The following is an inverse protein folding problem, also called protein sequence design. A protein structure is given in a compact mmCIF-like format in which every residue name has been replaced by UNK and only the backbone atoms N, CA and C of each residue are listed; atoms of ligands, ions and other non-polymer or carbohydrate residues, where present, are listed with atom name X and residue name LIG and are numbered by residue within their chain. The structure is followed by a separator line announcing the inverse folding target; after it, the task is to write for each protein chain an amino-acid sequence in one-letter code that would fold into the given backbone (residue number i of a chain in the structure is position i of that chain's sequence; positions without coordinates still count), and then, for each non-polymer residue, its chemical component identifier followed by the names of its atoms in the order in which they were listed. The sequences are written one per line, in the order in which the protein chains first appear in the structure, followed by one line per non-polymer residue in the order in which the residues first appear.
data_IF_075631600844
#
_entry.id   IF_075631600844
#
_cell.length_a   1.000
_cell.length_b   1.000
_cell.length_c   1.000
_cell.angle_alpha   90.00
_cell.angle_beta   90.00
_cell.angle_gamma   90.00
#
_symmetry.space_group_name_H-M   'P 1'
#
loop_
_entity.id
_entity.type
_entity.pdbx_description
1 polymer ?
#
# COMPACT_ATOMS: atom_id res chain seq x y z
N UNK A 1 16.90 -14.57 6.55
CA UNK A 1 15.74 -14.18 5.75
C UNK A 1 15.09 -15.13 5.10
N UNK A 2 13.10 -15.56 5.91
CA UNK A 2 12.87 -16.68 4.69
C UNK A 2 12.87 -15.71 3.68
N UNK A 3 12.76 -16.97 2.53
CA UNK A 3 12.16 -16.74 1.16
C UNK A 3 10.55 -16.50 1.18
N UNK A 4 10.13 -15.00 0.98
CA UNK A 4 8.92 -14.29 0.37
C UNK A 4 8.42 -15.44 -0.19
N UNK A 5 7.47 -16.66 0.11
CA UNK A 5 6.47 -17.53 0.28
C UNK A 5 5.12 -16.61 -0.36
N UNK A 6 5.84 -15.53 -1.73
CA UNK A 6 4.24 -15.05 -2.84
C UNK A 6 3.68 -16.15 -3.30
N UNK A 7 4.37 -17.58 -3.44
CA UNK A 7 3.65 -18.48 -4.69
C UNK A 7 2.82 -19.41 -3.77
N UNK A 8 2.65 -19.37 -2.55
CA UNK A 8 1.68 -19.72 -1.91
C UNK A 8 -0.18 -19.04 -2.37
N UNK A 9 -1.07 -20.13 -3.06
CA UNK A 9 -2.11 -19.58 -3.02
C UNK A 9 -2.84 -19.04 -2.11
N UNK A 10 -3.71 -17.89 -2.88
CA UNK A 10 -5.11 -17.78 -1.56
C UNK A 10 -6.44 -18.40 -1.83
N UNK A 11 -7.00 -18.80 -1.11
CA UNK A 11 -8.30 -19.02 -1.21
C UNK A 11 -9.34 -18.35 -1.04
N UNK A 12 -10.21 -17.85 -2.08
CA UNK A 12 -11.70 -16.92 -1.74
C UNK A 12 -12.73 -17.78 -0.66
N UNK A 13 -12.71 -16.99 0.01
CA UNK A 13 -14.21 -17.41 1.19
C UNK A 13 -15.19 -17.04 0.89
N UNK A 14 -15.47 -15.98 0.46
CA UNK A 14 -16.38 -14.71 0.08
C UNK A 14 -16.52 -14.01 -0.97
N UNK A 15 -17.89 -13.72 -1.44
CA UNK A 15 -18.73 -13.98 -1.28
C UNK A 15 -19.59 -15.44 -1.13
N UNK A 16 -18.75 -16.01 -1.87
CA UNK A 16 -18.25 -17.97 -2.00
C UNK A 16 -17.33 -18.62 -2.15
N UNK A 17 -17.06 -19.85 -1.64
CA UNK A 17 -15.77 -20.17 -1.57
C UNK A 17 -15.26 -20.46 -3.20
N UNK A 18 -14.02 -20.22 -3.19
CA UNK A 18 -13.96 -20.40 -4.62
C UNK A 18 -12.48 -21.40 -5.18
N UNK A 19 -11.97 -21.23 -5.97
CA UNK A 19 -11.25 -22.42 -6.34
C UNK A 19 -9.29 -21.07 -5.83
N UNK A 20 -8.60 -21.65 -5.48
CA UNK A 20 -7.32 -21.22 -5.09
C UNK A 20 -6.63 -20.31 -6.27
N UNK A 21 -6.49 -19.48 -5.92
CA UNK A 21 -6.07 -18.14 -6.50
C UNK A 21 -4.30 -18.00 -6.40
N UNK A 22 -3.66 -17.26 -7.71
CA UNK A 22 -2.15 -16.82 -7.16
C UNK A 22 -2.45 -15.45 -6.57
N UNK A 23 -1.50 -15.27 -5.15
CA UNK A 23 -1.22 -13.86 -4.44
C UNK A 23 -1.11 -12.79 -5.31
N UNK A 24 0.00 -13.13 -6.37
CA UNK A 24 0.33 -12.24 -7.08
C UNK A 24 -0.98 -11.96 -8.57
N UNK A 25 -0.56 -10.41 -8.66
CA UNK A 25 -1.63 -10.01 -9.27
C UNK A 25 -3.53 -10.13 -8.57
N UNK A 26 -3.54 -10.75 -7.40
CA UNK A 26 -4.83 -10.68 -7.18
C UNK A 26 -5.36 -9.27 -7.00
N UNK A 27 -4.72 -8.52 -6.66
CA UNK A 27 -5.62 -6.96 -6.41
C UNK A 27 -5.12 -6.22 -7.79
N UNK A 28 -3.77 -6.34 -8.51
CA UNK A 28 -3.77 -5.55 -9.59
C UNK A 28 -4.63 -5.61 -10.85
N UNK A 29 -4.60 -7.07 -11.26
CA UNK A 29 -5.75 -7.39 -12.16
C UNK A 29 -7.79 -7.70 -12.12
N UNK A 30 -7.73 -7.03 -10.54
CA UNK A 30 -8.95 -7.06 -10.07
C UNK A 30 -10.09 -6.23 -10.79
N UNK A 31 -11.17 -6.71 -11.65
CA UNK A 31 -12.05 -5.90 -11.84
C UNK A 31 -12.28 -4.81 -10.45
N UNK A 32 -11.99 -3.32 -11.23
CA UNK A 32 -12.87 -1.99 -10.81
C UNK A 32 -14.15 -1.79 -11.50
N UNK A 33 -15.12 -1.49 -10.87
CA UNK A 33 -16.44 -0.62 -11.57
C UNK A 33 -15.84 0.28 -12.68
N UNK A 34 -16.16 0.49 -13.39
CA UNK A 34 -16.08 1.90 -14.48
C UNK A 34 -15.77 2.74 -13.54
N UNK A 35 -14.89 3.65 -14.01
CA UNK A 35 -14.59 4.98 -13.78
C UNK A 35 -15.42 5.80 -14.60
N UNK A 36 -16.05 6.76 -13.68
CA UNK A 36 -16.69 8.11 -14.35
C UNK A 36 -18.44 8.13 -14.01
N UNK A 37 -18.65 7.51 -13.75
CA UNK A 37 -20.26 7.82 -13.83
C UNK A 37 -20.64 8.53 -11.98
N UNK A 38 -20.02 8.51 -11.32
CA UNK A 38 -19.68 9.02 -9.93
C UNK A 38 -18.86 9.86 -9.05
N UNK A 39 -17.72 10.17 -9.71
CA UNK A 39 -16.61 10.44 -9.28
C UNK A 39 -15.31 9.62 -9.08
N UNK A 40 -14.37 9.84 -8.42
CA UNK A 40 -13.33 9.15 -8.42
C UNK A 40 -13.45 7.70 -7.46
N UNK A 41 -12.74 6.95 -7.75
CA UNK A 41 -13.13 5.46 -6.89
C UNK A 41 -12.08 5.83 -5.53
N UNK A 42 -12.70 5.70 -4.38
CA UNK A 42 -12.10 6.22 -3.54
C UNK A 42 -11.45 4.16 -2.69
N UNK A 43 -10.87 3.52 -2.14
CA UNK A 43 -10.67 2.34 -1.79
C UNK A 43 -9.53 2.36 -0.30
N UNK A 44 -10.00 1.77 0.66
CA UNK A 44 -8.73 1.74 1.56
C UNK A 44 -8.28 0.56 1.29
N UNK A 45 -7.40 0.20 2.25
CA UNK A 45 -6.75 -0.95 2.60
C UNK A 45 -6.17 -1.09 4.16
N UNK A 46 -6.51 -1.83 4.72
CA UNK A 46 -6.65 -2.29 6.22
C UNK A 46 -5.54 -3.55 6.70
N UNK A 47 -4.86 -3.95 6.95
CA UNK A 47 -4.34 -5.23 8.09
C UNK A 47 -5.39 -5.15 9.54
N UNK A 48 -5.74 -5.79 9.70
CA UNK A 48 -6.54 -5.81 11.25
C UNK A 48 -6.83 -7.72 11.74
N UNK A 49 -6.30 -7.21 12.93
CA UNK A 49 -6.24 -8.44 14.34
C UNK A 49 -7.79 -8.69 14.17
N UNK A 50 -7.91 -10.30 14.72
CA UNK A 50 -9.48 -11.10 14.68
C UNK A 50 -10.03 -10.20 15.55
N UNK A 51 -9.63 -8.96 16.52
CA UNK A 51 -10.53 -8.34 17.54
C UNK A 51 -10.58 -6.99 16.83
N UNK A 52 -10.00 -6.81 15.39
CA UNK A 52 -10.72 -5.60 14.93
C UNK A 52 -9.48 -4.17 15.07
N UNK A 53 -8.01 -4.65 15.75
CA UNK A 53 -7.24 -3.84 15.87
C UNK A 53 -6.48 -3.36 14.22
N UNK A 54 -5.91 -2.41 13.76
CA UNK A 54 -5.67 -1.87 12.78
C UNK A 54 -3.97 -1.42 13.60
N UNK A 55 -3.85 -1.31 14.31
CA UNK A 55 -2.15 -1.14 15.03
C UNK A 55 -2.02 -1.58 16.26
N UNK A 56 -1.12 -2.14 17.17
CA UNK A 56 -0.64 -2.18 18.41
C UNK A 56 0.52 -1.46 18.62
N UNK A 57 0.40 -1.53 20.17
CA UNK A 57 1.35 -0.71 20.72
C UNK A 57 2.80 -1.22 20.98
N UNK A 58 4.33 -1.13 20.49
CA UNK A 58 5.45 -1.45 20.60
C UNK A 58 5.39 -1.30 22.18
N UNK A 59 6.06 -2.92 22.30
CA UNK A 59 5.98 -2.86 23.84
C UNK A 59 7.60 -2.08 24.65
N UNK A 60 8.37 -1.71 23.47
CA UNK A 60 9.17 -0.66 24.29
C UNK A 60 9.52 0.67 24.24
N UNK A 61 8.38 0.95 22.97
CA UNK A 61 8.45 2.68 22.62
C UNK A 61 7.14 2.95 23.08
N UNK A 62 6.17 2.28 23.21
CA UNK A 62 4.46 2.27 23.11
C UNK A 62 4.06 3.16 22.00
N UNK A 63 4.92 2.86 20.87
CA UNK A 63 4.19 3.80 19.55
C UNK A 63 3.76 2.98 18.83
N UNK A 64 2.39 3.37 18.37
CA UNK A 64 1.43 2.56 17.69
C UNK A 64 1.96 1.99 16.22
N UNK A 65 1.68 1.11 15.81
CA UNK A 65 2.07 0.75 14.47
C UNK A 65 1.52 -0.57 13.61
N UNK A 66 1.64 -1.04 12.58
CA UNK A 66 1.77 -2.38 12.31
C UNK A 66 3.03 -2.95 11.91
N UNK A 67 2.59 -4.13 12.89
CA UNK A 67 4.06 -4.88 13.58
C UNK A 67 3.63 -6.38 12.79
N UNK A 68 4.74 -7.11 12.55
CA UNK A 68 5.27 -8.02 11.89
C UNK A 68 3.86 -9.73 12.44
N UNK A 69 4.00 -9.03 13.98
CA UNK A 69 2.49 -9.65 14.28
C UNK A 69 0.84 -9.93 13.78
N UNK A 70 0.90 -9.06 12.88
CA UNK A 70 -0.36 -8.19 12.32
C UNK A 70 -0.22 -7.84 10.64
N UNK A 71 0.81 -8.02 10.22
CA UNK A 71 1.01 -7.66 8.92
C UNK A 71 2.37 -9.04 8.42
N UNK A 72 2.22 -9.44 7.68
CA UNK A 72 2.96 -10.18 6.58
C UNK A 72 3.71 -9.91 5.36
N UNK A 73 5.05 -10.01 4.59
CA UNK A 73 5.14 -10.13 3.42
C UNK A 73 4.03 -10.04 2.44
N UNK A 74 3.22 -10.85 2.39
CA UNK A 74 2.05 -11.67 1.57
C UNK A 74 0.72 -10.23 1.85
N UNK A 75 0.72 -9.64 2.60
CA UNK A 75 0.06 -8.28 2.73
C UNK A 75 0.52 -7.21 2.30
N UNK A 76 1.60 -7.30 2.44
CA UNK A 76 2.55 -6.21 1.87
C UNK A 76 2.81 -6.14 0.20
N UNK A 77 2.54 -7.20 -0.50
CA UNK A 77 2.24 -7.54 -1.55
C UNK A 77 1.14 -7.13 -2.26
N UNK A 78 0.06 -7.22 -1.46
CA UNK A 78 -1.33 -7.25 -2.07
C UNK A 78 -1.11 -5.50 -1.88
N UNK A 79 -1.05 -4.66 -0.55
CA UNK A 79 -0.53 -3.44 -0.47
C UNK A 79 0.12 -2.48 -1.81
N UNK A 80 0.97 -3.14 -2.03
CA UNK A 80 1.54 -2.74 -3.05
C UNK A 80 0.85 -2.52 -4.77
N UNK A 81 0.45 -4.16 -4.89
CA UNK A 81 -0.73 -4.22 -6.14
C UNK A 81 -1.91 -2.98 -6.24
N UNK A 82 -2.43 -2.82 -4.64
CA UNK A 82 -3.49 -1.52 -5.06
C UNK A 82 -2.41 0.00 -5.08
N UNK A 83 -1.29 0.00 -4.66
CA UNK A 83 -0.55 1.40 -4.71
C UNK A 83 -0.19 1.47 -5.89
N UNK A 84 -0.23 0.38 -6.91
CA UNK A 84 0.26 0.44 -8.38
C UNK A 84 -0.86 0.52 -9.12
N UNK A 85 -2.26 0.59 -8.75
CA UNK A 85 -3.59 1.21 -9.60
C UNK A 85 -3.86 2.64 -8.87
N UNK A 86 -3.19 2.87 -7.84
CA UNK A 86 -3.54 4.14 -7.71
C UNK A 86 -3.10 5.61 -8.51
N UNK A 87 -4.44 6.44 -8.92
CA UNK A 87 -2.88 7.48 -9.45
C UNK A 87 -2.63 8.45 -8.69
N UNK A 88 -3.58 8.33 -7.21
CA UNK A 88 -2.83 9.37 -6.07
C UNK A 88 -2.99 8.51 -4.35
N UNK A 89 -1.98 8.75 -3.89
CA UNK A 89 -2.25 7.42 -2.70
C UNK A 89 -2.80 9.22 -1.37
N UNK A 90 -3.43 8.79 -0.54
CA UNK A 90 -4.19 9.97 0.41
C UNK A 90 -3.12 9.49 1.59
N UNK A 91 -2.82 10.15 2.43
CA UNK A 91 -1.84 10.23 3.45
C UNK A 91 -2.18 10.99 4.28
N UNK A 92 -1.23 11.29 5.29
CA UNK A 92 -1.41 12.39 6.45
C UNK A 92 -0.31 13.02 6.55
N UNK A 93 -0.36 14.53 7.56
CA UNK A 93 0.96 15.26 8.12
C UNK A 93 1.33 14.20 8.89
N UNK A 94 1.13 13.26 9.86
CA UNK A 94 1.99 12.56 10.65
C UNK A 94 2.77 11.71 9.53
N UNK A 95 2.49 10.69 9.21
CA UNK A 95 3.08 10.16 8.15
C UNK A 95 4.76 10.76 7.86
N UNK A 96 4.00 12.15 6.70
CA UNK A 96 5.22 12.70 6.32
C UNK A 96 6.21 13.70 7.37
N UNK A 97 5.73 13.50 8.67
CA UNK A 97 7.11 13.94 9.67
C UNK A 97 7.55 12.75 10.28
N UNK A 98 7.05 11.52 10.27
CA UNK A 98 7.66 10.09 10.73
C UNK A 98 8.76 9.65 9.31
N UNK A 99 8.16 10.15 8.01
CA UNK A 99 9.34 9.42 7.20
C UNK A 99 10.76 10.67 6.84
N UNK A 100 9.97 12.00 7.86
CA UNK A 100 11.26 12.87 7.49
C UNK A 100 12.64 12.68 8.53
N UNK A 101 11.71 11.84 9.72
CA UNK A 101 12.50 11.51 10.72
C UNK A 101 13.10 10.44 10.62
N UNK A 102 12.92 9.34 9.55
CA UNK A 102 13.42 8.23 9.62
C UNK A 102 12.63 7.11 10.20
N UNK A 103 11.43 7.47 10.53
CA UNK A 103 10.59 6.43 11.61
C UNK A 103 9.06 5.70 10.85
N UNK A 104 9.31 6.14 9.80
CA UNK A 104 8.28 6.20 8.87
C UNK A 104 8.47 4.12 8.19
N UNK A 105 7.26 3.87 8.57
CA UNK A 105 7.54 2.22 8.62
C UNK A 105 7.67 1.08 7.54
N UNK A 106 7.03 2.28 6.17
CA UNK A 106 7.64 1.97 4.82
C UNK A 106 7.17 3.22 4.39
N UNK A 107 8.35 3.71 2.59
CA UNK A 107 8.19 4.62 1.78
C UNK A 107 6.78 4.73 1.20
N UNK A 108 6.13 4.98 1.32
CA UNK A 108 4.75 4.90 -0.08
C UNK A 108 5.10 5.95 -1.09
N UNK A 109 5.25 5.20 -1.98
CA UNK A 109 4.05 4.40 -2.70
C UNK A 109 5.32 2.95 -3.43
N UNK A 110 5.13 2.55 -4.37
CA UNK A 110 5.66 1.67 -4.78
C UNK A 110 6.88 1.23 -4.42
N UNK A 111 7.50 0.56 -3.97
CA UNK A 111 8.94 -0.19 -3.74
C UNK A 111 9.74 0.03 -4.65
N UNK A 112 11.08 0.46 -5.00
CA UNK A 112 12.12 0.11 -5.55
C UNK A 112 12.62 -1.29 -5.75
N UNK A 113 11.89 -2.05 -4.90
CA UNK A 113 12.89 -3.81 -5.11
C UNK A 113 12.37 -4.32 -5.57
N UNK A 114 13.47 -5.22 -6.30
CA UNK A 114 13.39 -6.20 -7.98
C UNK A 114 11.84 -6.79 -7.47
N UNK A 115 11.83 -7.61 -6.27
CA UNK A 115 9.88 -8.13 -6.43
C UNK A 115 9.04 -7.25 -6.52
N UNK A 116 8.94 -6.38 -6.73
CA UNK A 116 7.73 -5.19 -7.41
C UNK A 116 8.24 -4.49 -8.55
N UNK A 117 9.10 -5.21 -9.55
CA UNK A 117 9.50 -4.72 -11.10
C UNK A 117 8.15 -4.67 -11.66
N UNK A 118 7.41 -6.17 -11.88
CA UNK A 118 6.11 -6.25 -12.07
C UNK A 118 5.27 -5.53 -12.22
N UNK A 119 5.18 -4.70 -10.95
CA UNK A 119 4.42 -3.55 -10.63
C UNK A 119 4.52 -2.16 -11.44
N UNK A 120 5.92 -2.22 -11.97
CA UNK A 120 6.62 -1.14 -12.31
C UNK A 120 6.10 -1.10 -13.89
N UNK A 121 6.52 -2.18 -14.85
CA UNK A 121 6.14 -2.66 -16.02
C UNK A 121 4.61 -2.40 -15.99
N UNK A 122 3.74 -3.35 -15.33
CA UNK A 122 2.36 -2.65 -15.20
C UNK A 122 1.49 -1.17 -15.57
N UNK A 123 2.41 -0.15 -14.82
CA UNK A 123 2.31 1.03 -15.02
C UNK A 123 2.82 2.02 -15.88
N UNK A 124 3.79 0.96 -16.35
CA UNK A 124 4.44 1.54 -18.09
C UNK A 124 3.42 1.29 -18.69
N UNK A 125 2.91 0.40 -18.96
CA UNK A 125 1.54 -0.77 -19.91
C UNK A 125 0.43 0.25 -20.01
N UNK A 126 -0.35 0.33 -18.63
CA UNK A 126 -1.71 1.26 -18.57
C UNK A 126 -0.99 3.02 -18.84
N UNK A 127 -0.03 3.20 -19.51
CA UNK A 127 0.49 4.57 -19.35
C UNK A 127 0.55 5.80 -18.24
N UNK A 128 0.52 4.78 -17.14
CA UNK A 128 0.45 5.73 -15.66
C UNK A 128 1.76 6.08 -15.29
N UNK A 129 2.16 7.28 -14.56
CA UNK A 129 2.93 7.82 -13.88
C UNK A 129 3.80 6.63 -13.24
N UNK A 130 5.03 6.85 -13.07
CA UNK A 130 5.95 5.51 -12.24
C UNK A 130 5.69 5.25 -10.89
N UNK A 131 5.11 6.65 -10.64
CA UNK A 131 4.46 6.15 -9.17
C UNK A 131 3.31 6.88 -8.97
N UNK A 132 2.68 6.63 -8.11
CA UNK A 132 1.45 7.41 -7.94
C UNK A 132 1.78 8.81 -7.00
N UNK A 133 0.87 9.72 -7.61
CA UNK A 133 0.92 11.24 -6.75
C UNK A 133 0.59 10.89 -5.10
N UNK A 134 0.71 12.26 -4.64
CA UNK A 134 0.49 11.42 -3.12
C UNK A 134 -0.02 13.34 -2.58
N UNK A 135 -1.51 13.18 -2.44
CA UNK A 135 -2.12 13.93 -1.22
C UNK A 135 -1.81 13.68 -0.25
N UNK A 136 -2.03 14.98 0.45
CA UNK A 136 -2.00 14.92 2.23
C UNK A 136 -2.96 15.66 2.85
N UNK A 137 -3.69 14.62 3.74
CA UNK A 137 -4.96 15.23 4.90
C UNK A 137 -4.47 16.28 5.82
N UNK A 138 -4.13 17.36 6.69
CA UNK A 138 -3.77 17.86 7.60
C UNK A 138 -4.94 18.89 7.68
N UNK A 139 -5.43 19.28 9.24
CA UNK A 139 -5.49 20.21 10.04
C UNK A 139 -4.88 21.25 10.21
N UNK A 140 -3.73 21.36 10.26
CA UNK A 140 -2.77 22.62 10.29
C UNK A 140 -1.61 23.07 9.71
N UNK A 141 -1.16 21.90 8.24
CA UNK A 141 -0.09 21.79 7.13
C UNK A 141 0.98 22.08 8.09
N UNK A 142 1.27 21.34 9.27
CA UNK A 142 2.58 21.83 9.74
C UNK A 142 3.31 20.59 9.54
N UNK A 143 3.81 20.70 8.60
CA UNK A 143 4.83 19.60 7.97
C UNK A 143 5.59 19.93 7.05
N UNK A 144 7.10 19.23 6.79
CA UNK A 144 7.92 19.97 6.01
C UNK A 144 7.70 18.49 4.56
N UNK A 145 7.89 18.89 3.80
CA UNK A 145 7.27 17.67 2.54
C UNK A 145 8.94 16.89 2.30
N UNK A 146 9.21 16.28 2.23
CA UNK A 146 10.68 15.44 2.27
C UNK A 146 10.83 15.32 0.68
N UNK A 147 12.23 16.27 0.81
CA UNK A 147 12.99 15.48 -0.73
C UNK A 147 12.85 14.45 -1.95
N UNK A 148 12.72 13.03 -1.01
CA UNK A 148 12.55 12.15 -1.12
C UNK A 148 10.98 11.62 -1.64
N UNK A 149 9.69 12.75 -1.42
CA UNK A 149 9.12 12.60 -2.31
C UNK A 149 8.92 13.43 -3.90
N UNK A 150 9.81 14.25 -3.67
CA UNK A 150 9.93 14.41 -4.93
C UNK A 150 10.89 13.75 -6.22
N UNK A 151 11.94 13.16 -5.82
CA UNK A 151 12.88 12.54 -6.32
C UNK A 151 12.45 11.26 -7.31
N UNK A 152 10.88 11.10 -7.10
CA UNK A 152 10.23 9.78 -8.05
C UNK A 152 9.38 10.59 -9.30
N UNK A 153 9.67 11.47 -9.05
CA UNK A 153 8.37 12.33 -10.69
C UNK A 153 7.49 12.27 -10.15
N UNK A 154 6.72 12.55 -9.03
CA UNK A 154 5.75 12.77 -8.54
C UNK A 154 5.21 14.32 -8.03
N UNK A 155 3.80 14.25 -8.44
CA UNK A 155 3.27 15.66 -7.72
C UNK A 155 2.63 16.02 -6.01
#
# INVERSE_FOLDING_TARGET
MTELNHDAPVLPLYPQPGAPRALVGLYRDMDLPEQGRWGPWVYGNFVTTLDGRIALADPDSGALGVTASIGDDRDWRLFQELAARADILVSNGRYLRDLRLGTAQDVLPLSSASAYEDLHAWRRDQGLAPQPDVAVLSTTLDFQIPDALFRQGRR
#
